data_IF_881796492398
#
_entry.id   IF_881796492398
#
_cell.length_a   1.000
_cell.length_b   1.000
_cell.length_c   1.000
_cell.angle_alpha   90.00
_cell.angle_beta   90.00
_cell.angle_gamma   90.00
#
_symmetry.space_group_name_H-M   'P 1'
#
loop_
_entity.id
_entity.type
_entity.pdbx_description
1 polymer ?
#
# COMPACT_ATOMS: atom_id res chain seq x y z
N UNK A 1 -10.42 3.62 19.83
CA UNK A 1 -8.75 4.17 19.96
C UNK A 1 -8.43 3.71 18.34
N UNK A 2 -7.90 1.92 18.82
CA UNK A 2 -6.99 1.01 18.24
C UNK A 2 -7.32 1.71 16.82
N UNK A 3 -8.52 1.58 16.28
CA UNK A 3 -8.48 1.65 14.91
C UNK A 3 -8.41 2.93 13.47
N UNK A 4 -8.19 4.04 15.14
CA UNK A 4 -8.04 5.28 14.24
C UNK A 4 -6.87 5.72 14.05
N UNK A 5 -6.08 5.11 15.25
CA UNK A 5 -4.23 4.77 14.93
C UNK A 5 -3.92 4.35 13.78
N UNK A 6 -4.59 3.02 13.81
CA UNK A 6 -4.16 2.19 12.26
C UNK A 6 -4.66 3.02 10.88
N UNK A 7 -5.51 3.48 10.62
CA UNK A 7 -6.15 4.45 9.81
C UNK A 7 -5.33 5.66 9.99
N UNK A 8 -4.76 6.25 10.99
CA UNK A 8 -3.60 7.38 10.77
C UNK A 8 -2.05 7.01 10.40
N UNK A 9 -2.21 5.60 10.76
CA UNK A 9 -0.61 5.24 10.40
C UNK A 9 -0.66 4.90 8.46
N UNK A 10 -1.59 4.26 8.21
CA UNK A 10 -2.20 4.19 6.80
C UNK A 10 -2.17 5.41 6.06
N UNK A 11 -2.52 6.17 6.45
CA UNK A 11 -2.47 7.64 5.96
C UNK A 11 -0.99 8.23 5.84
N UNK A 12 -0.42 7.96 7.14
CA UNK A 12 1.08 8.69 6.92
C UNK A 12 2.14 7.82 5.86
N UNK A 13 1.82 6.73 5.98
CA UNK A 13 3.07 5.81 4.96
C UNK A 13 2.25 5.97 3.52
N UNK A 14 1.04 6.06 2.87
CA UNK A 14 0.74 6.62 1.71
C UNK A 14 1.41 8.04 1.08
N UNK A 15 1.32 8.78 2.47
CA UNK A 15 1.89 10.15 2.44
C UNK A 15 3.71 10.00 1.78
N UNK A 16 4.16 9.39 2.74
CA UNK A 16 5.51 9.15 2.46
C UNK A 16 5.92 8.12 1.26
N UNK A 17 4.82 6.96 0.99
CA UNK A 17 5.02 6.51 -0.67
C UNK A 17 4.97 7.19 -2.01
N UNK A 18 4.16 8.17 -1.49
CA UNK A 18 3.59 9.20 -2.50
C UNK A 18 5.00 10.00 -2.71
N UNK A 19 5.38 10.95 -1.78
CA UNK A 19 6.32 11.52 -1.91
C UNK A 19 7.42 10.79 -2.35
N UNK A 20 7.87 9.80 -2.14
CA UNK A 20 9.00 8.96 -2.98
C UNK A 20 8.53 8.53 -3.94
N UNK A 21 7.20 8.39 -4.95
CA UNK A 21 6.84 8.13 -6.32
C UNK A 21 6.74 9.70 -6.63
N UNK A 22 6.65 10.14 -6.26
CA UNK A 22 6.19 11.67 -7.07
C UNK A 22 8.32 12.14 -7.37
N UNK A 23 9.01 11.77 -5.94
CA UNK A 23 9.76 11.91 -6.56
C UNK A 23 10.80 11.02 -7.64
N UNK A 24 10.49 10.27 -7.34
CA UNK A 24 10.84 8.85 -8.86
C UNK A 24 10.34 9.73 -10.10
N UNK A 25 8.95 10.14 -10.22
CA UNK A 25 8.25 11.02 -11.16
C UNK A 25 9.50 12.31 -11.50
N UNK A 26 9.95 12.85 -10.69
CA UNK A 26 10.61 13.91 -11.34
C UNK A 26 11.83 13.82 -11.15
N UNK A 27 12.48 12.77 -11.41
CA UNK A 27 14.08 11.90 -11.80
C UNK A 27 13.74 11.23 -13.09
N UNK A 28 12.93 11.04 -13.09
CA UNK A 28 12.66 10.33 -14.44
C UNK A 28 12.70 11.67 -15.73
N UNK A 29 12.31 12.97 -15.29
CA UNK A 29 12.45 14.19 -16.34
C UNK A 29 14.02 14.63 -16.08
N UNK A 30 14.58 14.93 -14.87
CA UNK A 30 15.98 15.12 -14.87
C UNK A 30 16.57 14.23 -13.96
N UNK A 31 17.39 13.40 -14.48
CA UNK A 31 17.83 12.40 -14.06
C UNK A 31 19.27 12.63 -13.10
N UNK A 32 19.46 13.80 -12.96
CA UNK A 32 20.65 14.68 -12.29
C UNK A 32 20.37 14.95 -11.30
N UNK A 33 18.95 14.72 -10.96
CA UNK A 33 18.54 14.50 -9.62
C UNK A 33 18.73 13.31 -8.71
N UNK A 34 18.79 12.17 -9.34
CA UNK A 34 18.58 11.09 -8.80
C UNK A 34 19.87 10.99 -7.39
N UNK A 35 19.41 10.57 -6.53
CA UNK A 35 20.57 10.39 -5.42
C UNK A 35 20.55 9.23 -4.79
N UNK A 36 21.23 8.43 -5.68
CA UNK A 36 21.40 7.06 -5.80
C UNK A 36 22.56 6.52 -5.98
N UNK A 37 23.30 5.25 -6.17
CA UNK A 37 24.32 4.91 -6.45
C UNK A 37 23.87 4.45 -7.68
N UNK A 38 24.79 4.92 -8.84
CA UNK A 38 25.07 4.57 -10.35
C UNK A 38 25.92 3.54 -10.62
N UNK A 39 26.72 2.58 -9.84
CA UNK A 39 27.48 1.86 -9.69
C UNK A 39 27.41 0.67 -8.98
N UNK A 40 27.63 -1.06 -9.32
CA UNK A 40 27.32 -2.04 -8.68
C UNK A 40 25.66 -2.30 -8.77
N UNK A 41 25.98 -3.16 -8.07
CA UNK A 41 24.26 -4.28 -7.59
C UNK A 41 23.14 -3.29 -7.33
N UNK A 42 24.07 -2.34 -6.68
CA UNK A 42 22.58 -1.00 -6.15
C UNK A 42 22.74 -0.25 -7.62
N UNK A 43 21.99 0.22 -8.39
CA UNK A 43 22.12 0.71 -9.37
C UNK A 43 20.68 1.00 -10.02
N UNK A 44 20.31 2.47 -9.20
CA UNK A 44 19.08 3.14 -9.44
C UNK A 44 18.53 3.91 -11.01
N UNK A 45 19.62 4.30 -11.41
CA UNK A 45 20.02 5.13 -12.28
C UNK A 45 19.79 3.63 -13.94
N UNK A 46 20.47 2.36 -13.56
CA UNK A 46 19.99 2.00 -14.47
C UNK A 46 18.39 1.06 -15.15
N UNK A 47 17.90 0.98 -13.23
CA UNK A 47 16.88 0.88 -13.29
C UNK A 47 15.51 1.68 -13.80
N UNK A 48 15.46 2.69 -13.78
CA UNK A 48 14.87 3.82 -14.04
C UNK A 48 14.79 4.49 -15.71
N UNK A 49 15.96 4.09 -16.02
CA UNK A 49 16.34 4.42 -17.50
C UNK A 49 15.54 2.95 -18.46
N UNK A 50 15.84 2.06 -17.69
CA UNK A 50 15.22 0.66 -18.57
C UNK A 50 14.18 0.92 -19.30
N UNK A 51 14.09 -0.04 -20.52
CA UNK A 51 12.97 -0.20 -21.40
C UNK A 51 11.59 -0.92 -20.13
N UNK A 52 11.99 -1.20 -18.89
CA UNK A 52 11.15 -2.46 -17.74
C UNK A 52 11.00 -0.84 -16.91
N UNK A 53 10.62 0.21 -17.24
CA UNK A 53 10.37 0.94 -16.52
C UNK A 53 9.02 1.95 -16.57
N UNK A 54 8.85 1.21 -18.23
CA UNK A 54 7.08 1.51 -18.68
C UNK A 54 6.13 -0.04 -18.27
N UNK A 55 5.29 0.04 -18.06
CA UNK A 55 4.36 -0.63 -17.67
C UNK A 55 3.84 -1.45 -19.14
N UNK A 56 4.16 -2.79 -19.14
CA UNK A 56 4.02 -4.00 -20.06
C UNK A 56 2.98 -3.38 -21.14
N UNK A 57 3.44 -2.97 -22.87
CA UNK A 57 2.54 -2.55 -23.45
C UNK A 57 1.99 -1.67 -23.60
N UNK A 58 2.41 -0.71 -22.93
CA UNK A 58 2.02 1.17 -23.05
C UNK A 58 3.52 1.78 -22.75
N UNK A 59 3.34 2.97 -23.03
CA UNK A 59 4.50 3.93 -22.83
C UNK A 59 4.76 4.59 -21.05
N UNK A 60 3.56 4.23 -20.50
CA UNK A 60 3.66 4.63 -19.16
C UNK A 60 4.70 4.58 -18.28
N UNK A 61 5.34 5.42 -17.50
CA UNK A 61 6.23 4.95 -16.39
C UNK A 61 5.47 4.60 -15.42
N UNK A 62 6.33 3.22 -14.53
CA UNK A 62 5.12 2.83 -13.50
C UNK A 62 5.73 3.68 -12.34
N UNK A 63 6.37 4.43 -12.43
CA UNK A 63 6.57 5.72 -11.31
C UNK A 63 5.22 6.77 -11.07
N UNK A 64 4.46 6.39 -12.23
CA UNK A 64 2.93 6.97 -11.79
C UNK A 64 2.13 6.35 -11.48
N UNK A 65 2.11 4.84 -11.61
CA UNK A 65 1.19 3.96 -11.16
C UNK A 65 1.77 3.88 -10.27
N UNK A 66 2.84 3.98 -9.29
CA UNK A 66 3.00 4.22 -7.65
C UNK A 66 1.93 5.51 -7.08
N UNK A 67 2.58 6.65 -7.98
CA UNK A 67 1.80 7.81 -7.21
C UNK A 67 0.34 7.77 -7.29
N UNK A 68 -0.24 7.31 -8.53
CA UNK A 68 -1.73 6.74 -8.23
C UNK A 68 -2.20 6.17 -7.13
N UNK A 69 -1.55 4.95 -7.50
CA UNK A 69 -2.10 3.94 -5.96
C UNK A 69 -1.76 4.10 -4.52
N UNK A 70 -0.94 4.83 -4.66
CA UNK A 70 -0.36 5.68 -3.07
C UNK A 70 -1.71 6.52 -2.89
N UNK A 71 -2.08 8.06 -4.10
CA UNK A 71 -3.36 8.94 -3.74
C UNK A 71 -4.62 7.95 -3.45
N UNK A 72 -4.88 6.89 -4.08
CA UNK A 72 -5.71 6.22 -3.96
C UNK A 72 -5.53 5.45 -2.60
N UNK A 73 -4.76 4.86 -2.45
CA UNK A 73 -4.73 4.55 -0.58
C UNK A 73 -5.06 5.29 0.37
N UNK A 74 -4.36 6.86 0.34
CA UNK A 74 -4.43 7.95 1.19
C UNK A 74 -5.71 8.47 1.01
N UNK A 75 -6.54 8.35 0.02
CA UNK A 75 -7.78 9.19 0.08
C UNK A 75 -8.97 7.56 0.50
N UNK A 76 -8.79 6.78 0.55
CA UNK A 76 -9.51 5.56 0.92
C UNK A 76 -9.26 5.64 3.12
N UNK A 77 -7.75 5.90 3.03
CA UNK A 77 -7.84 5.71 4.54
C UNK A 77 -8.02 7.10 5.69
N UNK A 78 -8.22 8.27 4.59
CA UNK A 78 -8.59 9.36 5.12
C UNK A 78 -10.46 9.05 5.42
N UNK A 79 -10.61 9.01 4.19
CA UNK A 79 -12.28 8.70 4.30
C UNK A 79 -12.71 8.04 5.16
N UNK A 80 -12.07 6.44 5.68
CA UNK A 80 -11.95 5.59 6.41
C UNK A 80 -11.67 6.13 8.08
N UNK A 81 -11.00 7.16 8.34
CA UNK A 81 -10.54 8.00 9.33
C UNK A 81 -11.92 8.77 9.62
N UNK A 82 -12.29 9.89 8.63
CA UNK A 82 -12.86 11.09 8.83
C UNK A 82 -14.29 10.78 9.50
N UNK A 83 -14.71 9.64 8.03
CA UNK A 83 -15.58 9.61 8.03
C UNK A 83 -16.82 8.10 8.48
N UNK A 84 -16.13 7.18 7.85
CA UNK A 84 -17.26 5.78 8.27
C UNK A 84 -16.42 4.77 8.74
N UNK A 85 -16.16 5.29 10.00
CA UNK A 85 -14.97 4.36 10.39
C UNK A 85 -15.22 3.16 11.14
N UNK A 86 -16.45 2.49 10.21
CA UNK A 86 -17.05 0.78 10.71
C UNK A 86 -17.66 0.59 9.28
N UNK A 87 -17.52 0.99 8.11
CA UNK A 87 -18.20 -0.16 7.31
C UNK A 87 -17.01 -1.03 6.50
N UNK A 88 -17.44 -2.23 6.74
CA UNK A 88 -16.51 -3.66 6.53
C UNK A 88 -16.21 -3.48 4.72
N UNK A 89 -17.46 -3.06 3.98
CA UNK A 89 -17.31 -2.68 2.62
C UNK A 89 -15.64 -1.75 2.39
N UNK A 90 -15.43 -0.84 2.90
CA UNK A 90 -14.22 0.09 2.89
C UNK A 90 -13.28 -0.63 3.34
N UNK A 91 -12.55 -1.47 3.88
CA UNK A 91 -11.89 -2.05 4.11
C UNK A 91 -11.85 -3.46 3.61
N UNK A 92 -12.82 -4.16 2.85
CA UNK A 92 -12.71 -4.69 2.13
C UNK A 92 -12.02 -4.21 0.46
N UNK A 93 -12.61 -3.10 -0.28
CA UNK A 93 -11.88 -2.18 -0.72
C UNK A 93 -10.42 -1.91 -0.78
N UNK A 94 -10.15 -1.63 0.50
CA UNK A 94 -8.89 -0.91 0.98
C UNK A 94 -8.23 -2.73 0.90
N UNK A 95 -8.34 -3.58 1.11
CA UNK A 95 -7.53 -5.19 1.29
C UNK A 95 -7.45 -5.07 -0.63
N UNK A 96 -8.89 -5.12 -1.03
CA UNK A 96 -8.79 -5.71 -2.42
C UNK A 96 -7.23 -4.53 -3.55
N UNK A 97 -7.69 -3.26 -2.88
CA UNK A 97 -6.50 -2.36 -3.56
C UNK A 97 -5.43 -3.18 -2.97
N UNK A 98 -5.46 -3.69 -1.87
CA UNK A 98 -3.47 -4.01 -1.12
C UNK A 98 -3.12 -5.44 -1.75
N UNK A 99 -4.05 -5.95 -2.19
CA UNK A 99 -3.52 -6.70 -3.22
C UNK A 99 -3.12 -6.57 -4.38
N UNK A 100 -3.57 -5.31 -5.15
CA UNK A 100 -3.11 -5.22 -6.51
C UNK A 100 -1.84 -4.76 -6.43
N UNK A 101 -1.46 -3.70 -4.97
CA UNK A 101 -0.19 -3.02 -5.03
C UNK A 101 0.78 -4.05 -4.82
N UNK A 102 0.47 -5.64 -3.84
CA UNK A 102 1.58 -6.43 -3.70
C UNK A 102 1.65 -6.97 -4.86
N UNK A 103 1.07 -7.37 -5.57
CA UNK A 103 1.21 -8.03 -7.05
C UNK A 103 2.05 -7.25 -7.61
N UNK A 104 2.22 -5.73 -8.03
CA UNK A 104 2.95 -5.24 -8.37
C UNK A 104 4.10 -5.14 -7.86
N UNK A 105 4.37 -5.29 -6.73
CA UNK A 105 5.47 -5.49 -5.93
C UNK A 105 6.37 -6.52 -6.58
N UNK A 106 5.66 -7.69 -6.33
CA UNK A 106 6.18 -9.00 -6.89
C UNK A 106 6.53 -8.66 -7.75
N UNK A 107 5.78 -7.96 -9.24
CA UNK A 107 6.35 -7.82 -10.39
C UNK A 107 7.63 -7.35 -10.56
N UNK A 108 7.77 -6.16 -10.20
CA UNK A 108 8.70 -5.39 -10.30
C UNK A 108 9.94 -5.54 -9.31
N UNK A 109 9.94 -6.70 -8.37
CA UNK A 109 11.29 -7.12 -7.88
C UNK A 109 11.45 -8.51 -8.83
N UNK A 110 10.97 -9.00 -9.71
CA UNK A 110 11.15 -10.00 -10.21
C UNK A 110 11.77 -9.37 -11.62
N UNK A 111 11.79 -8.15 -12.05
CA UNK A 111 12.43 -7.09 -13.01
C UNK A 111 13.73 -7.32 -12.36
N UNK A 112 14.01 -6.51 -11.38
CA UNK A 112 14.76 -5.96 -10.84
C UNK A 112 16.23 -6.93 -10.61
N UNK A 113 15.53 -8.23 -10.08
CA UNK A 113 16.34 -8.85 -9.53
C UNK A 113 17.04 -10.02 -10.80
N UNK A 114 15.77 -10.90 -11.71
CA UNK A 114 15.87 -11.57 -12.52
C UNK A 114 16.16 -11.02 -13.89
N UNK A 115 16.13 -9.63 -14.57
CA UNK A 115 15.58 -9.12 -16.06
C UNK A 115 17.06 -7.76 -15.93
N UNK A 116 17.27 -7.70 -15.10
CA UNK A 116 18.28 -6.52 -14.85
C UNK A 116 19.64 -6.81 -14.27
N UNK A 117 19.31 -7.82 -13.05
CA UNK A 117 19.93 -8.19 -12.25
C UNK A 117 20.53 -7.01 -11.18
N UNK A 118 19.96 -5.96 -11.12
CA UNK A 118 20.17 -4.20 -10.36
C UNK A 118 19.22 -4.05 -9.80
N UNK A 119 19.46 -3.80 -8.72
CA UNK A 119 18.38 -2.91 -7.17
C UNK A 119 18.48 -1.62 -7.67
N UNK A 120 17.09 -1.38 -7.18
CA UNK A 120 16.86 0.09 -6.90
C UNK A 120 16.49 0.47 -5.54
N UNK A 121 17.20 1.20 -4.65
CA UNK A 121 16.85 2.02 -3.36
C UNK A 121 15.79 2.41 -3.05
N UNK A 122 15.17 3.12 -3.93
CA UNK A 122 14.02 3.60 -3.82
C UNK A 122 12.83 2.84 -4.35
N UNK A 123 12.94 1.87 -5.29
CA UNK A 123 11.70 1.53 -5.17
C UNK A 123 11.82 -0.25 -4.25
N UNK A 124 12.48 -0.25 -3.80
CA UNK A 124 12.95 -1.33 -2.35
C UNK A 124 12.06 -0.67 -1.47
N UNK A 125 12.20 0.79 -0.99
CA UNK A 125 11.69 1.91 -0.44
C UNK A 125 10.01 1.76 -0.44
N UNK A 126 9.70 2.03 -1.99
CA UNK A 126 8.18 1.82 -1.81
C UNK A 126 7.52 0.17 -1.96
N UNK A 127 8.59 -0.50 -2.35
CA UNK A 127 7.80 -1.74 -2.05
C UNK A 127 8.06 -2.40 0.02
N UNK A 128 8.66 -1.69 0.94
CA UNK A 128 8.58 -1.85 2.15
C UNK A 128 7.60 -1.49 2.75
N UNK A 129 7.18 -0.11 1.60
CA UNK A 129 5.41 1.02 2.34
C UNK A 129 4.72 0.07 2.17
N UNK A 130 4.78 -0.53 0.72
CA UNK A 130 3.13 -1.43 0.35
C UNK A 130 3.17 -2.51 0.95
N UNK A 131 4.27 -3.25 1.63
CA UNK A 131 4.26 -4.62 2.01
C UNK A 131 3.71 -3.96 3.73
N UNK A 132 4.04 -2.77 4.39
CA UNK A 132 3.88 -2.81 5.28
C UNK A 132 2.10 -2.18 5.67
N UNK A 133 1.49 -1.32 4.37
CA UNK A 133 0.44 -1.00 4.65
C UNK A 133 -0.52 -2.65 4.27
N UNK A 134 -0.15 -3.27 3.41
CA UNK A 134 -0.93 -4.66 3.64
C UNK A 134 -1.07 -5.07 4.88
N UNK A 135 -0.11 -5.10 5.43
CA UNK A 135 0.11 -5.59 7.11
C UNK A 135 -0.68 -5.12 8.14
N UNK A 136 -0.64 -3.55 7.83
CA UNK A 136 -1.74 -3.16 8.35
C UNK A 136 -3.36 -3.28 7.95
N UNK A 137 -3.52 -3.09 6.76
CA UNK A 137 -4.75 -3.76 6.49
C UNK A 137 -5.49 -4.74 7.00
N UNK A 138 -4.63 -6.11 6.63
CA UNK A 138 -4.93 -7.12 7.03
C UNK A 138 -4.84 -7.39 8.81
N UNK A 139 -4.36 -6.98 9.36
CA UNK A 139 -4.43 -6.51 10.75
C UNK A 139 -5.77 -5.60 11.49
N UNK A 140 -6.13 -4.65 10.50
CA UNK A 140 -7.74 -4.30 10.88
C UNK A 140 -8.51 -4.50 10.04
N UNK A 141 -8.62 -5.85 9.26
CA UNK A 141 -9.35 -6.73 8.80
C UNK A 141 -9.61 -8.04 9.85
N UNK A 142 -9.00 -8.94 10.15
CA UNK A 142 -8.76 -9.59 11.37
C UNK A 142 -9.66 -8.87 12.34
N UNK A 143 -9.59 -8.12 12.99
CA UNK A 143 -9.95 -7.48 13.69
C UNK A 143 -11.63 -7.26 13.45
N UNK A 144 -11.33 -6.69 12.50
CA UNK A 144 -13.56 -6.66 12.41
C UNK A 144 -13.86 -7.79 12.08
N UNK A 145 -13.57 -9.10 11.60
CA UNK A 145 -14.28 -9.83 11.43
C UNK A 145 -14.15 -10.49 13.22
N UNK A 146 -13.34 -10.48 13.87
CA UNK A 146 -13.15 -11.18 15.30
C UNK A 146 -14.54 -9.91 15.87
N UNK A 147 -14.58 -8.98 15.92
CA UNK A 147 -15.53 -7.88 16.47
C UNK A 147 -17.16 -8.41 15.68
N UNK A 148 -17.36 -8.90 15.02
CA UNK A 148 -18.64 -8.81 14.14
C UNK A 148 -18.98 -10.54 14.60
N UNK A 149 -17.98 -11.47 14.87
CA UNK A 149 -18.14 -12.93 15.34
C UNK A 149 -18.93 -12.31 16.65
N UNK A 150 -18.23 -11.43 17.64
CA UNK A 150 -18.62 -11.54 18.79
C UNK A 150 -20.31 -11.07 19.06
N UNK A 151 -20.16 -10.02 18.21
CA UNK A 151 -22.04 -9.17 18.18
C UNK A 151 -23.00 -10.30 17.32
N UNK A 152 -22.31 -11.17 16.62
CA UNK A 152 -23.46 -12.63 15.83
C UNK A 152 -23.82 -13.18 17.54
N UNK A 153 -22.47 -13.57 18.37
CA UNK A 153 -22.63 -14.69 19.30
C UNK A 153 -23.50 -14.21 20.70
N UNK A 154 -23.46 -12.71 20.68
CA UNK A 154 -24.50 -11.97 21.60
C UNK A 154 -25.85 -11.78 21.58
N UNK A 155 -25.92 -11.58 19.89
CA UNK A 155 -27.40 -11.43 19.52
C UNK A 155 -27.79 -12.76 19.72
N UNK A 156 -27.63 -13.46 19.61
CA UNK A 156 -27.82 -15.14 19.12
C UNK A 156 -27.75 -15.98 20.69
N UNK A 157 -27.65 -15.00 21.54
CA UNK A 157 -28.02 -15.43 23.39
C UNK A 157 -28.98 -15.39 23.80
N UNK A 158 -30.21 -15.90 23.23
CA UNK A 158 -31.79 -15.23 23.39
C UNK A 158 -31.69 -14.66 25.41
N UNK A 159 -31.66 -13.44 25.52
CA UNK A 159 -32.09 -13.21 26.61
C UNK A 159 -32.47 -13.43 27.93
N UNK A 160 -31.57 -14.33 28.65
CA UNK A 160 -32.09 -15.17 29.61
C UNK A 160 -31.73 -14.22 30.28
N UNK A 161 -31.96 -13.03 30.64
CA UNK A 161 -31.81 -11.91 31.74
C UNK A 161 -33.25 -11.10 32.28
N UNK A 162 -34.07 -12.11 31.68
CA UNK A 162 -35.39 -11.40 32.19
C UNK A 162 -36.21 -12.16 33.31
N UNK A 163 -35.78 -13.15 33.43
CA UNK A 163 -36.48 -14.53 34.60
C UNK A 163 -36.11 -14.53 35.49
N UNK A 164 -35.67 -13.39 36.44
CA UNK A 164 -35.27 -13.02 37.73
C UNK A 164 -35.90 -11.29 38.21
N UNK A 165 -37.13 -11.36 37.64
CA UNK A 165 -37.60 -10.80 38.84
C UNK A 165 -39.32 -11.13 39.78
#
# INVERSE_FOLDING_TARGET
MKRSIGQLLLFVLSIAGLAISAYLVYVHFDSKALVCSNSGYVNCESVLTSSRAFVPGTRIPIAYMGVVWFVVSGVIAFLAWKIWPQKRGLLITQLAWAICGILSVLYLVYLEIVVLNAICAWCTAVHVIILAMLLLNVILFTRTDADEEYELEEEDTPSLSSAHK
#
